data_IF_802135936236
#
_entry.id   IF_802135936236
#
_cell.length_a   1.000
_cell.length_b   1.000
_cell.length_c   1.000
_cell.angle_alpha   90.00
_cell.angle_beta   90.00
_cell.angle_gamma   90.00
#
_symmetry.space_group_name_H-M   'P 1'
#
loop_
_entity.id
_entity.type
_entity.pdbx_description
1 polymer ?
#
# COMPACT_ATOMS: atom_id res chain seq x y z
N UNK A 1 20.76 8.05 4.95
CA UNK A 1 20.52 8.00 6.37
C UNK A 1 20.36 6.55 6.90
N UNK A 2 21.04 6.85 7.85
CA UNK A 2 21.13 5.36 8.64
C UNK A 2 20.12 5.13 9.95
N UNK A 3 19.23 4.50 9.96
CA UNK A 3 18.24 4.23 10.90
C UNK A 3 18.58 3.03 11.65
N UNK A 4 18.64 2.64 12.95
CA UNK A 4 18.99 1.85 14.00
C UNK A 4 18.10 2.08 14.80
N UNK A 5 17.88 0.25 14.97
CA UNK A 5 16.40 -0.30 15.60
C UNK A 5 17.15 -1.13 17.14
N UNK A 6 17.53 -0.87 18.40
CA UNK A 6 17.52 -1.90 18.94
C UNK A 6 16.19 -2.17 20.10
N UNK A 7 16.31 -3.00 20.03
CA UNK A 7 15.30 -4.16 21.07
C UNK A 7 15.68 -5.14 21.98
N UNK A 8 15.25 -4.84 23.03
CA UNK A 8 15.83 -5.30 24.04
C UNK A 8 15.84 -7.27 24.16
N UNK A 9 15.19 -7.38 23.18
CA UNK A 9 15.13 -8.85 23.16
C UNK A 9 15.78 -9.59 21.39
N UNK A 10 16.94 -8.79 21.03
CA UNK A 10 17.70 -8.84 19.80
C UNK A 10 18.99 -8.87 20.16
N UNK A 11 19.85 -9.58 20.29
CA UNK A 11 21.27 -10.34 20.50
C UNK A 11 22.08 -8.81 19.62
N UNK A 12 21.23 -8.46 18.42
CA UNK A 12 21.75 -7.29 17.42
C UNK A 12 20.96 -5.95 16.86
N UNK A 13 21.28 -5.14 16.99
CA UNK A 13 20.99 -3.40 16.30
C UNK A 13 19.99 -4.07 14.87
N UNK A 14 19.03 -3.44 14.14
CA UNK A 14 18.37 -3.36 12.81
C UNK A 14 18.53 -2.79 12.43
N UNK A 15 19.93 -2.38 11.42
CA UNK A 15 20.37 -1.33 10.86
C UNK A 15 20.11 -1.36 9.42
N UNK A 16 19.02 0.09 9.03
CA UNK A 16 18.28 0.14 7.61
C UNK A 16 19.38 1.06 6.96
N UNK A 17 19.78 0.93 5.75
CA UNK A 17 20.31 2.07 4.84
C UNK A 17 19.30 2.49 4.26
N UNK A 18 18.86 3.92 4.43
CA UNK A 18 18.12 4.94 3.65
C UNK A 18 18.29 5.79 2.68
N UNK A 19 18.18 5.91 1.40
CA UNK A 19 18.28 6.86 0.29
C UNK A 19 16.74 7.80 0.70
N UNK A 20 16.94 8.81 0.59
CA UNK A 20 15.24 10.07 0.36
C UNK A 20 15.34 11.13 0.19
N UNK A 21 14.53 11.37 -0.71
CA UNK A 21 14.48 12.99 -1.48
C UNK A 21 13.02 12.86 -1.29
N UNK A 22 12.92 14.53 -1.20
CA UNK A 22 11.86 15.58 -1.41
C UNK A 22 11.93 16.47 -1.87
N UNK A 23 10.57 16.78 -2.83
CA UNK A 23 10.61 17.97 -3.29
C UNK A 23 9.11 18.64 -2.84
N UNK A 24 9.15 20.04 -2.68
CA UNK A 24 8.21 20.56 -2.35
C UNK A 24 7.15 20.74 -3.62
N UNK A 25 5.59 20.54 -3.22
CA UNK A 25 4.87 20.91 -4.93
C UNK A 25 3.97 21.79 -4.40
N UNK A 26 3.47 22.61 -5.28
CA UNK A 26 2.50 23.15 -5.36
C UNK A 26 1.58 22.91 -5.97
N UNK A 27 -0.01 22.61 -5.10
CA UNK A 27 -0.95 22.50 -5.89
C UNK A 27 -1.55 21.10 -6.07
N UNK A 28 -0.69 20.21 -5.48
CA UNK A 28 -1.37 18.84 -5.23
C UNK A 28 -2.75 19.09 -4.16
N UNK A 29 -3.37 18.70 -4.17
CA UNK A 29 -4.83 19.29 -2.77
C UNK A 29 -4.06 17.68 -1.49
N UNK A 30 -3.62 16.62 -1.83
CA UNK A 30 -3.25 15.46 -1.24
C UNK A 30 -1.93 15.79 -0.52
N UNK A 31 -0.69 16.38 -1.13
CA UNK A 31 0.16 16.25 -0.37
C UNK A 31 1.34 17.75 -0.98
N UNK A 32 1.92 18.42 0.34
CA UNK A 32 2.90 19.41 -0.06
C UNK A 32 4.12 18.56 -0.85
N UNK A 33 4.80 18.10 -0.61
CA UNK A 33 5.40 17.15 -0.93
C UNK A 33 5.70 16.35 -1.88
N UNK A 34 6.58 16.03 -3.11
CA UNK A 34 6.67 14.29 -4.00
C UNK A 34 7.77 13.58 -3.08
N UNK A 35 8.08 13.01 -3.23
CA UNK A 35 9.22 11.82 -2.35
C UNK A 35 9.25 10.82 -3.05
N UNK A 36 10.57 10.38 -2.93
CA UNK A 36 11.22 9.16 -2.82
C UNK A 36 11.98 8.22 -1.73
N UNK A 37 11.76 7.23 -1.03
CA UNK A 37 12.66 6.80 -0.08
C UNK A 37 12.84 5.35 -0.80
N UNK A 38 14.52 5.23 -0.90
CA UNK A 38 14.50 4.09 -0.97
C UNK A 38 15.18 3.05 0.21
N UNK A 39 15.12 2.06 0.18
CA UNK A 39 16.00 1.70 1.44
C UNK A 39 16.45 -0.25 1.68
N UNK A 40 17.12 -0.28 2.16
CA UNK A 40 18.17 -1.52 2.55
C UNK A 40 18.61 -1.97 3.82
N UNK A 41 18.28 -3.42 3.82
CA UNK A 41 18.31 -4.18 5.04
C UNK A 41 19.45 -4.87 4.86
N UNK A 42 20.75 -5.27 4.97
CA UNK A 42 21.31 -6.58 5.02
C UNK A 42 20.95 -7.43 5.70
N UNK A 43 21.08 -8.58 4.38
CA UNK A 43 20.82 -10.07 5.36
C UNK A 43 21.42 -10.89 6.18
N UNK A 44 20.80 -11.15 7.22
CA UNK A 44 21.75 -11.79 8.73
C UNK A 44 22.18 -13.32 8.27
N UNK A 45 23.23 -13.48 9.09
CA UNK A 45 23.97 -14.46 8.18
C UNK A 45 23.76 -15.32 7.49
N UNK A 46 24.26 -15.58 6.22
CA UNK A 46 23.50 -16.40 5.05
C UNK A 46 21.94 -16.31 4.22
N UNK A 47 21.37 -14.66 4.92
CA UNK A 47 20.30 -14.42 4.09
C UNK A 47 20.45 -13.53 3.63
N UNK A 48 19.70 -12.93 2.24
CA UNK A 48 19.21 -12.67 1.24
C UNK A 48 19.17 -10.91 1.17
N UNK A 49 19.98 -10.06 1.24
CA UNK A 49 19.40 -8.90 1.70
C UNK A 49 17.69 -7.93 1.35
N UNK A 50 16.85 -7.26 2.48
CA UNK A 50 15.76 -6.93 2.22
C UNK A 50 15.92 -6.07 1.73
N UNK A 51 15.26 -5.41 0.27
CA UNK A 51 15.36 -3.72 0.36
C UNK A 51 13.91 -3.66 -0.36
N UNK A 52 13.76 -2.30 -0.74
CA UNK A 52 12.27 -1.52 -0.80
C UNK A 52 12.50 -0.36 -1.52
N UNK A 53 11.15 0.63 -2.18
CA UNK A 53 11.14 1.73 -2.24
C UNK A 53 9.76 2.16 -1.86
N UNK A 54 9.49 3.71 -1.91
CA UNK A 54 8.29 3.85 -1.42
C UNK A 54 8.54 5.72 -2.20
N UNK A 55 7.29 5.87 -3.35
CA UNK A 55 7.04 6.65 -4.13
C UNK A 55 5.61 7.28 -3.92
N UNK A 56 5.77 8.56 -3.54
CA UNK A 56 4.59 9.75 -4.19
C UNK A 56 4.10 10.82 -5.02
N UNK A 57 3.63 10.86 -6.33
CA UNK A 57 3.80 11.93 -6.90
C UNK A 57 2.12 12.33 -7.27
N UNK A 58 1.73 13.56 -6.96
CA UNK A 58 0.42 13.94 -7.79
C UNK A 58 -0.67 12.89 -7.58
N UNK A 59 -1.12 12.28 -6.48
CA UNK A 59 -1.85 11.43 -6.71
C UNK A 59 -1.40 10.02 -6.72
N UNK A 60 -0.07 9.58 -7.22
CA UNK A 60 0.34 8.23 -7.27
C UNK A 60 1.26 7.75 -6.72
N UNK A 61 0.65 7.05 -5.52
CA UNK A 61 1.87 5.99 -4.49
C UNK A 61 2.10 4.95 -5.01
N UNK A 62 3.16 4.37 -4.76
CA UNK A 62 4.28 2.81 -5.39
C UNK A 62 4.63 3.00 -3.93
N UNK A 63 4.30 1.41 -3.32
CA UNK A 63 5.44 0.61 -2.46
C UNK A 63 6.12 -0.55 -3.01
N UNK A 64 7.22 -0.74 -3.08
CA UNK A 64 7.35 -2.08 -3.45
C UNK A 64 8.55 -2.46 -2.04
N UNK A 65 8.04 -3.50 -1.43
CA UNK A 65 8.36 -4.47 -0.34
C UNK A 65 8.10 -5.82 -0.49
N UNK A 66 9.26 -6.88 -0.46
CA UNK A 66 8.70 -8.05 -0.12
C UNK A 66 8.92 -8.76 -1.91
N UNK A 67 9.44 -7.84 -2.88
CA UNK A 67 9.32 -8.79 -4.00
C UNK A 67 7.77 -8.37 -5.00
N UNK A 68 7.02 -7.44 -4.04
CA UNK A 68 5.71 -6.90 -4.61
C UNK A 68 5.74 -5.15 -4.47
N UNK A 69 5.02 -5.28 -5.71
CA UNK A 69 4.89 -3.65 -6.19
C UNK A 69 3.33 -3.66 -5.95
N UNK A 70 2.88 -2.85 -5.34
CA UNK A 70 1.58 -1.95 -4.88
C UNK A 70 1.47 -0.50 -5.46
N UNK A 71 0.97 -0.18 -6.33
CA UNK A 71 0.21 0.89 -6.96
C UNK A 71 -1.20 1.52 -6.60
N UNK A 72 -1.40 2.52 -6.02
CA UNK A 72 -1.94 3.52 -5.57
C UNK A 72 -2.82 4.48 -6.67
N UNK A 73 -3.63 5.02 -6.82
CA UNK A 73 -3.94 6.28 -7.92
C UNK A 73 -5.21 7.05 -7.04
N UNK A 74 -5.05 7.79 -6.63
CA UNK A 74 -6.29 8.78 -5.78
C UNK A 74 -7.51 8.36 -6.72
N UNK A 75 -7.63 8.90 -7.83
CA UNK A 75 -8.70 9.09 -8.63
C UNK A 75 -9.49 7.47 -8.36
N UNK A 76 -9.18 6.66 -7.85
CA UNK A 76 -9.46 5.15 -8.02
C UNK A 76 -9.81 4.69 -6.71
N UNK A 77 -8.51 4.53 -5.94
CA UNK A 77 -8.06 4.17 -4.39
C UNK A 77 -8.33 5.29 -3.37
N UNK A 78 -9.04 4.98 -2.54
CA UNK A 78 -9.46 5.84 -1.24
C UNK A 78 -8.33 5.28 -0.29
N UNK A 79 -7.41 4.46 -0.14
CA UNK A 79 -6.72 3.99 0.33
C UNK A 79 -5.06 3.93 -0.48
N UNK A 80 -4.29 4.01 -0.13
CA UNK A 80 -3.53 4.63 1.37
C UNK A 80 -3.76 6.41 1.67
N UNK A 81 -4.52 7.04 0.51
CA UNK A 81 -4.60 8.28 0.58
C UNK A 81 -5.37 9.12 1.63
N UNK A 82 -4.61 9.97 2.25
CA UNK A 82 -5.17 10.34 3.29
C UNK A 82 -5.50 12.10 3.20
N UNK A 83 -7.30 12.47 3.43
CA UNK A 83 -7.20 13.72 2.63
C UNK A 83 -7.41 14.57 4.27
N UNK A 84 -7.27 15.92 4.07
CA UNK A 84 -7.30 16.74 5.42
C UNK A 84 -5.91 16.66 6.56
N UNK A 85 -5.08 16.02 6.26
CA UNK A 85 -3.99 16.30 7.35
C UNK A 85 -2.50 16.97 6.54
N UNK A 86 -3.14 17.88 5.66
CA UNK A 86 -1.73 19.11 4.87
C UNK A 86 -0.53 18.56 5.26
N UNK A 87 0.17 18.30 3.96
CA UNK A 87 1.77 18.09 4.20
C UNK A 87 2.36 16.93 3.99
N UNK A 88 2.10 15.99 4.29
CA UNK A 88 2.65 14.61 3.30
C UNK A 88 1.46 13.13 3.28
N UNK A 89 1.99 12.46 2.20
CA UNK A 89 0.85 11.14 2.32
C UNK A 89 1.97 10.35 2.91
N UNK A 90 1.39 10.15 4.23
CA UNK A 90 1.93 9.13 4.86
C UNK A 90 1.94 7.86 5.30
N UNK A 91 1.15 6.91 4.63
CA UNK A 91 0.92 5.52 4.83
C UNK A 91 2.55 4.67 4.32
N UNK A 92 3.47 4.95 5.16
CA UNK A 92 4.93 4.24 4.80
C UNK A 92 5.41 4.31 5.43
N UNK A 93 6.64 3.04 5.56
CA UNK A 93 7.78 3.24 6.54
C UNK A 93 8.74 4.00 5.66
N UNK A 94 9.56 5.03 6.61
CA UNK A 94 10.29 5.69 6.75
C UNK A 94 9.49 6.96 6.21
N UNK A 95 8.46 7.30 6.08
CA UNK A 95 7.66 8.63 5.76
C UNK A 95 8.11 9.75 6.87
N UNK A 96 8.33 9.32 7.93
CA UNK A 96 8.37 10.24 8.88
C UNK A 96 9.76 10.96 9.07
N UNK A 97 10.83 9.91 8.32
CA UNK A 97 12.10 10.79 8.32
C UNK A 97 12.17 12.14 7.37
N UNK A 98 10.85 12.31 6.73
CA UNK A 98 11.10 13.55 5.95
C UNK A 98 10.97 14.74 6.57
N UNK A 99 11.50 15.54 6.02
CA UNK A 99 11.58 17.14 6.49
C UNK A 99 10.04 17.49 7.63
N UNK A 100 9.39 18.14 6.66
CA UNK A 100 7.83 17.97 7.02
C UNK A 100 7.16 17.04 7.57
N UNK A 101 7.33 15.82 7.40
CA UNK A 101 7.17 14.77 8.86
C UNK A 101 7.73 15.18 10.18
N UNK A 102 9.13 15.05 10.26
CA UNK A 102 9.42 15.91 11.51
C UNK A 102 9.71 17.57 11.81
N UNK A 103 9.11 17.72 10.90
CA UNK A 103 8.34 19.03 11.38
C UNK A 103 7.05 19.04 12.45
N UNK A 104 6.57 18.39 11.35
CA UNK A 104 4.50 18.36 12.04
C UNK A 104 4.58 17.61 13.04
N UNK A 105 5.39 16.46 12.99
CA UNK A 105 5.78 15.74 14.72
C UNK A 105 5.78 16.58 16.04
N UNK A 106 7.27 17.38 15.38
CA UNK A 106 7.93 18.58 16.59
C UNK A 106 6.79 19.48 17.01
N UNK A 107 5.85 19.66 15.98
CA UNK A 107 4.92 20.68 16.38
C UNK A 107 3.92 20.47 17.51
N UNK A 108 3.65 18.91 16.89
CA UNK A 108 2.20 18.04 17.65
C UNK A 108 2.97 17.94 19.04
N UNK A 109 4.28 17.50 19.25
CA UNK A 109 4.65 17.10 20.18
C UNK A 109 4.50 19.26 21.42
N UNK A 110 5.00 20.29 20.82
CA UNK A 110 5.06 21.38 21.29
C UNK A 110 3.68 21.88 21.80
N UNK A 111 3.12 21.16 21.28
CA UNK A 111 0.95 21.82 21.28
C UNK A 111 0.44 20.75 22.08
N UNK A 112 0.25 19.48 22.45
CA UNK A 112 -0.19 18.42 22.57
C UNK A 112 -0.90 18.96 24.26
N UNK A 113 0.21 19.68 24.75
CA UNK A 113 0.49 19.14 26.26
C UNK A 113 1.09 18.07 27.20
N UNK A 114 0.99 16.92 26.25
CA UNK A 114 1.38 15.89 26.64
C UNK A 114 3.29 15.46 26.54
N UNK A 115 3.74 16.49 26.36
CA UNK A 115 5.19 16.40 26.02
C UNK A 115 5.68 17.52 27.06
N UNK A 116 6.69 17.53 27.85
CA UNK A 116 7.63 18.02 28.65
C UNK A 116 8.60 18.31 27.07
N UNK A 117 9.22 19.65 26.67
CA UNK A 117 9.99 20.08 25.70
C UNK A 117 11.14 21.35 26.22
N UNK A 118 12.30 20.74 26.07
CA UNK A 118 13.73 21.40 26.46
C UNK A 118 13.77 22.14 25.04
N UNK A 119 14.69 23.20 24.86
CA UNK A 119 15.25 23.57 23.68
C UNK A 119 16.39 24.35 23.88
N UNK A 120 17.82 23.71 23.43
CA UNK A 120 19.41 24.67 23.34
C UNK A 120 19.54 24.94 22.30
N UNK A 121 19.74 26.34 22.83
CA UNK A 121 19.56 27.02 21.17
C UNK A 121 21.40 26.74 20.28
N UNK A 122 21.83 26.34 21.53
CA UNK A 122 23.42 26.22 20.97
C UNK A 122 24.15 25.21 21.57
N UNK A 123 24.63 24.01 21.21
CA UNK A 123 25.28 22.85 21.55
C UNK A 123 26.36 22.85 20.58
N UNK A 124 27.47 21.35 20.98
CA UNK A 124 28.03 21.29 19.80
C UNK A 124 28.18 19.83 20.03
N UNK A 125 27.79 19.07 18.66
CA UNK A 125 28.06 17.77 17.98
C UNK A 125 28.38 17.22 16.86
N UNK A 126 30.18 16.55 16.96
CA UNK A 126 30.88 16.48 16.17
C UNK A 126 31.22 17.27 15.47
N UNK A 127 32.03 18.13 16.28
CA UNK A 127 32.31 19.38 15.89
C UNK A 127 31.46 20.30 15.25
N UNK A 128 30.47 20.68 14.88
CA UNK A 128 29.44 21.68 14.46
C UNK A 128 28.39 22.06 15.59
N UNK A 129 28.15 23.36 15.59
CA UNK A 129 27.51 24.19 15.87
C UNK A 129 25.86 23.44 15.82
N UNK A 130 25.13 22.83 16.70
CA UNK A 130 24.02 22.26 16.84
C UNK A 130 22.90 23.33 17.60
N UNK A 131 21.29 23.25 17.31
CA UNK A 131 20.63 23.10 18.41
C UNK A 131 19.80 22.16 18.30
N UNK A 132 19.39 21.91 20.04
CA UNK A 132 19.10 20.46 20.15
C UNK A 132 17.49 21.21 20.72
N UNK A 133 16.34 19.29 20.64
CA UNK A 133 14.93 19.74 20.52
C UNK A 133 15.18 18.63 21.28
N UNK A 134 14.41 18.58 22.89
CA UNK A 134 14.14 17.01 23.82
C UNK A 134 12.59 17.54 24.08
N UNK A 135 12.61 16.04 23.98
CA UNK A 135 10.67 16.16 24.12
C UNK A 135 10.14 14.69 24.94
N UNK A 136 9.80 14.66 25.93
CA UNK A 136 9.36 13.39 27.00
C UNK A 136 8.15 13.92 27.19
N UNK A 137 7.38 12.16 27.40
CA UNK A 137 6.04 11.84 27.29
C UNK A 137 6.16 11.40 28.94
N UNK A 138 4.96 11.00 29.64
CA UNK A 138 5.39 10.91 31.15
C UNK A 138 4.00 10.60 31.05
N UNK A 139 3.24 8.81 30.90
CA UNK A 139 2.46 8.23 31.47
C UNK A 139 2.20 7.47 32.20
N UNK A 140 0.86 7.74 32.94
CA UNK A 140 1.04 7.24 34.39
C UNK A 140 2.12 7.00 35.20
N UNK A 141 3.03 7.94 35.13
CA UNK A 141 4.35 8.07 36.38
C UNK A 141 5.43 7.95 35.75
N UNK A 142 5.52 6.80 34.61
CA UNK A 142 6.32 6.35 33.72
C UNK A 142 7.04 7.24 32.79
N UNK A 143 8.22 6.97 31.97
CA UNK A 143 8.59 7.62 30.82
C UNK A 143 8.26 6.97 29.90
N UNK A 144 7.13 7.46 28.84
CA UNK A 144 6.65 6.54 27.77
C UNK A 144 7.42 6.69 26.71
N UNK A 145 8.17 8.00 26.38
CA UNK A 145 8.74 8.36 25.15
C UNK A 145 9.82 9.11 25.54
N UNK A 146 10.86 9.76 24.80
CA UNK A 146 11.70 10.32 25.01
C UNK A 146 12.45 10.22 23.51
N UNK A 147 12.15 11.78 23.10
CA UNK A 147 12.89 12.16 22.07
C UNK A 147 13.99 12.89 21.63
N UNK A 148 15.08 13.36 20.91
CA UNK A 148 15.67 14.54 20.88
C UNK A 148 16.07 14.23 19.59
N UNK A 149 15.87 15.87 18.66
CA UNK A 149 16.32 16.07 17.75
C UNK A 149 17.56 17.20 17.76
N UNK A 150 18.67 16.49 16.83
CA UNK A 150 19.58 17.81 16.95
C UNK A 150 19.58 18.27 15.28
N UNK A 151 19.78 19.03 15.13
CA UNK A 151 19.88 20.18 13.87
C UNK A 151 20.61 21.07 13.97
N UNK A 152 21.47 20.91 12.71
CA UNK A 152 22.64 21.73 12.21
C UNK A 152 22.38 23.42 12.03
N UNK A 153 23.09 23.90 12.71
CA UNK A 153 22.14 25.68 13.10
C UNK A 153 23.16 26.54 11.86
N UNK A 154 23.86 25.63 10.96
CA UNK A 154 24.32 26.70 9.47
C UNK A 154 23.25 26.47 8.61
N UNK A 155 22.63 25.43 8.16
CA UNK A 155 21.87 24.30 7.60
C UNK A 155 20.67 24.67 7.72
N UNK A 156 20.32 24.46 8.96
CA UNK A 156 18.95 24.13 9.62
C UNK A 156 17.96 23.09 9.22
N UNK A 157 19.14 21.84 8.36
CA UNK A 157 18.57 20.59 8.52
C UNK A 157 18.98 18.90 9.45
N UNK A 158 18.06 18.87 9.55
CA UNK A 158 18.39 17.26 11.03
C UNK A 158 19.50 16.34 10.62
N UNK A 159 20.71 16.47 11.80
CA UNK A 159 21.19 15.68 11.48
C UNK A 159 21.36 14.01 12.15
N UNK A 160 20.32 14.36 13.20
CA UNK A 160 20.38 12.74 14.48
C UNK A 160 19.03 13.01 15.47
N UNK A 161 18.41 12.07 15.15
CA UNK A 161 17.03 11.67 15.98
C UNK A 161 17.52 10.77 16.96
N UNK A 162 16.88 10.89 18.30
CA UNK A 162 17.18 9.73 18.97
C UNK A 162 15.77 9.49 19.81
N UNK A 163 15.32 8.30 19.70
CA UNK A 163 13.89 8.31 20.02
C UNK A 163 13.89 7.16 20.60
N UNK A 164 13.25 7.21 22.08
CA UNK A 164 13.15 6.04 23.08
C UNK A 164 11.82 5.75 23.51
N UNK A 165 11.13 4.69 23.39
CA UNK A 165 9.88 4.18 23.48
C UNK A 165 10.08 3.29 25.09
N UNK A 166 9.56 3.44 26.03
CA UNK A 166 9.26 3.06 27.08
C UNK A 166 10.67 2.62 28.19
N UNK A 167 11.62 3.77 28.01
CA UNK A 167 12.97 3.86 28.82
C UNK A 167 12.74 2.55 30.20
N UNK A 168 13.69 1.91 30.27
CA UNK A 168 13.87 0.91 31.24
C UNK A 168 12.61 -0.12 31.60
N UNK A 169 11.87 -0.02 30.50
CA UNK A 169 10.97 -1.57 30.70
C UNK A 169 11.29 -2.63 29.94
N UNK A 170 10.09 -3.74 29.66
CA UNK A 170 11.00 -5.13 29.32
C UNK A 170 10.41 -4.60 27.91
N UNK A 171 9.50 -3.40 27.57
CA UNK A 171 8.81 -3.12 25.97
C UNK A 171 10.08 -2.10 25.78
N UNK A 172 10.82 -1.73 26.36
CA UNK A 172 12.31 -0.43 25.50
C UNK A 172 12.28 -0.81 24.19
N UNK A 173 12.16 0.40 23.67
CA UNK A 173 13.14 0.44 21.99
C UNK A 173 13.62 1.63 21.85
N UNK A 174 14.75 1.47 21.33
CA UNK A 174 15.69 2.88 20.99
C UNK A 174 15.77 2.72 19.33
N UNK A 175 15.11 3.81 18.81
CA UNK A 175 15.67 4.09 17.31
C UNK A 175 16.79 5.52 17.16
N UNK A 176 17.87 5.04 16.64
CA UNK A 176 18.74 5.78 16.42
C UNK A 176 19.06 6.68 14.84
N UNK A 177 18.83 7.74 14.66
CA UNK A 177 18.55 7.92 13.37
C UNK A 177 20.10 9.01 13.01
N UNK A 178 20.62 8.69 11.68
CA UNK A 178 21.93 9.61 11.15
C UNK A 178 21.35 10.02 10.31
N UNK A 179 21.32 11.71 9.74
CA UNK A 179 21.25 12.03 8.39
C UNK A 179 22.85 12.57 8.01
N UNK A 180 23.06 11.94 6.61
CA UNK A 180 23.90 12.60 5.82
C UNK A 180 23.44 13.43 4.38
N UNK A 181 23.63 14.53 3.84
CA UNK A 181 23.57 15.40 3.45
C UNK A 181 24.79 14.95 2.14
N UNK A 182 24.64 14.11 0.90
CA UNK A 182 25.17 14.47 -0.36
C UNK A 182 25.25 15.48 -0.90
N UNK A 183 26.49 15.72 -1.28
CA UNK A 183 26.59 17.33 -2.22
C UNK A 183 26.97 16.47 -3.44
N UNK A 184 26.57 17.35 -4.66
CA UNK A 184 26.66 17.26 -6.20
C UNK A 184 25.74 16.12 -6.90
N UNK A 185 26.15 15.57 -7.95
CA UNK A 185 25.25 14.53 -9.06
C UNK A 185 24.97 12.98 -8.32
N UNK A 186 25.39 12.96 -6.95
CA UNK A 186 24.75 11.73 -6.33
C UNK A 186 23.81 11.59 -5.42
N UNK A 187 23.17 12.84 -5.77
CA UNK A 187 21.92 13.00 -4.69
C UNK A 187 20.67 12.30 -5.56
N UNK A 188 20.03 11.64 -4.32
CA UNK A 188 18.38 10.97 -5.25
C UNK A 188 17.58 11.96 -5.38
N UNK A 189 17.18 12.08 -6.48
CA UNK A 189 15.92 12.96 -6.71
C UNK A 189 14.99 12.18 -6.93
N UNK A 190 13.40 13.14 -6.69
CA UNK A 190 12.09 12.82 -6.48
C UNK A 190 11.79 12.29 -7.72
N UNK A 191 10.78 11.74 -8.33
CA UNK A 191 10.04 11.42 -9.25
C UNK A 191 8.74 12.02 -9.75
N UNK A 192 8.95 12.61 -10.49
CA UNK A 192 7.81 13.35 -10.71
C UNK A 192 6.73 12.53 -12.02
N UNK A 193 7.17 11.33 -12.04
CA UNK A 193 6.41 10.18 -13.21
C UNK A 193 6.29 9.40 -12.86
N UNK A 194 5.72 8.40 -13.53
CA UNK A 194 5.87 6.75 -13.53
C UNK A 194 6.75 6.42 -14.09
N UNK A 195 7.23 7.46 -15.87
CA UNK A 195 8.11 6.66 -16.57
C UNK A 195 9.45 6.68 -15.62
N UNK A 196 9.64 8.00 -14.86
CA UNK A 196 11.07 7.99 -14.24
C UNK A 196 11.21 6.75 -13.02
N UNK A 197 10.34 6.32 -12.39
CA UNK A 197 10.30 5.77 -11.70
C UNK A 197 10.47 3.93 -12.05
N UNK A 198 10.12 4.27 -13.22
CA UNK A 198 9.98 2.65 -14.24
C UNK A 198 11.25 2.76 -15.05
N UNK A 199 12.03 3.63 -15.09
CA UNK A 199 13.31 3.51 -15.79
C UNK A 199 14.38 3.42 -14.06
N UNK A 200 14.22 3.60 -12.92
CA UNK A 200 14.80 3.32 -11.91
C UNK A 200 14.72 2.25 -11.75
N UNK A 201 13.29 1.42 -11.64
CA UNK A 201 13.39 -0.09 -11.44
C UNK A 201 12.34 -0.74 -12.46
N UNK A 202 13.33 -0.75 -13.21
CA UNK A 202 12.94 -1.79 -14.96
C UNK A 202 12.26 -3.24 -14.51
N UNK A 203 13.31 -3.77 -13.76
CA UNK A 203 13.16 -5.60 -13.38
C UNK A 203 11.49 -5.52 -12.38
N UNK A 204 11.56 -4.58 -11.84
CA UNK A 204 9.66 -4.26 -10.56
C UNK A 204 9.11 -4.34 -11.42
N UNK A 205 8.96 -3.43 -12.05
CA UNK A 205 7.85 -3.18 -13.20
C UNK A 205 7.86 -4.36 -14.35
N UNK A 206 9.07 -4.66 -14.83
CA UNK A 206 8.71 -5.93 -15.87
C UNK A 206 7.71 -7.49 -15.60
N UNK A 207 8.35 -7.23 -14.18
CA UNK A 207 7.19 -8.42 -13.54
C UNK A 207 6.10 -8.32 -12.74
N UNK A 208 6.30 -7.25 -12.55
CA UNK A 208 4.47 -6.28 -12.17
C UNK A 208 3.53 -6.03 -13.80
N UNK A 209 4.14 -5.70 -14.74
CA UNK A 209 3.39 -6.01 -15.99
C UNK A 209 3.22 -7.34 -16.46
N UNK A 210 4.43 -8.03 -16.01
CA UNK A 210 3.78 -9.55 -16.85
C UNK A 210 2.96 -10.23 -16.09
N UNK A 211 2.92 -9.75 -14.98
CA UNK A 211 2.13 -10.33 -14.21
C UNK A 211 0.34 -9.74 -14.34
N UNK A 212 0.19 -8.44 -15.05
CA UNK A 212 -0.44 -7.94 -15.70
C UNK A 212 -1.03 -8.70 -16.92
N UNK A 213 0.00 -8.86 -17.45
CA UNK A 213 -0.43 -9.24 -18.63
C UNK A 213 -0.68 -11.09 -19.11
N UNK A 214 -0.36 -11.51 -17.65
CA UNK A 214 -1.11 -12.99 -18.23
C UNK A 214 -2.70 -12.78 -17.84
N UNK A 215 -2.75 -12.13 -17.22
CA UNK A 215 -4.28 -11.85 -16.67
C UNK A 215 -4.83 -11.11 -18.24
N UNK A 216 -4.27 -10.17 -18.66
CA UNK A 216 -5.49 -10.18 -19.72
C UNK A 216 -4.66 -10.65 -21.08
N UNK A 217 -3.75 -11.89 -21.37
CA UNK A 217 -4.03 -12.96 -21.57
C UNK A 217 -4.72 -13.79 -21.87
N UNK A 218 -5.73 -13.77 -20.24
CA UNK A 218 -6.85 -14.72 -20.26
C UNK A 218 -7.65 -14.76 -21.35
N UNK A 219 -7.96 -13.05 -22.09
CA UNK A 219 -9.03 -12.68 -22.73
C UNK A 219 -9.13 -13.78 -24.33
N UNK A 220 -10.07 -14.32 -24.41
CA UNK A 220 -10.45 -15.57 -25.64
C UNK A 220 -9.84 -16.71 -25.68
N UNK A 221 -9.20 -17.13 -24.06
CA UNK A 221 -8.79 -18.26 -23.53
C UNK A 221 -10.02 -18.73 -23.01
N UNK A 222 -10.09 -20.22 -22.59
CA UNK A 222 -10.74 -20.77 -21.90
C UNK A 222 -10.75 -20.00 -19.72
N UNK A 223 -11.46 -20.08 -19.22
CA UNK A 223 -11.79 -19.83 -17.97
C UNK A 223 -10.65 -21.00 -17.23
N UNK A 224 -9.52 -20.73 -16.52
CA UNK A 224 -9.29 -22.03 -15.28
C UNK A 224 -10.20 -22.60 -14.71
N UNK A 225 -9.84 -24.03 -14.41
CA UNK A 225 -10.35 -24.62 -13.57
C UNK A 225 -10.39 -24.49 -11.97
N UNK A 226 -11.69 -24.67 -11.11
CA UNK A 226 -11.61 -24.08 -10.08
C UNK A 226 -12.77 -24.87 -9.35
N UNK A 227 -12.08 -25.45 -8.06
CA UNK A 227 -13.18 -25.23 -7.09
C UNK A 227 -13.25 -25.14 -5.59
N UNK A 228 -14.14 -24.14 -5.17
CA UNK A 228 -13.90 -23.12 -3.96
C UNK A 228 -15.58 -23.29 -3.20
N UNK A 229 -15.07 -23.59 -2.12
CA UNK A 229 -16.51 -23.48 -1.00
C UNK A 229 -17.13 -22.42 -0.79
N UNK A 230 -18.42 -22.34 -1.00
CA UNK A 230 -19.48 -21.36 -1.24
C UNK A 230 -19.97 -20.53 0.97
N UNK A 231 -20.23 -19.46 0.93
CA UNK A 231 -20.39 -19.02 2.13
C UNK A 231 -21.38 -20.14 3.29
N UNK A 232 -21.89 -20.72 2.17
CA UNK A 232 -22.84 -21.89 2.83
C UNK A 232 -22.37 -22.71 2.92
N UNK A 233 -21.42 -23.40 2.43
CA UNK A 233 -20.50 -24.38 2.69
C UNK A 233 -20.31 -25.58 1.38
N UNK A 234 -21.02 -25.37 -0.19
CA UNK A 234 -21.46 -26.20 -0.46
C UNK A 234 -20.51 -25.92 -1.19
N UNK A 235 -19.84 -26.49 -2.37
CA UNK A 235 -18.78 -26.85 -3.67
C UNK A 235 -19.42 -26.14 -4.76
N UNK A 236 -18.53 -25.21 -5.31
CA UNK A 236 -19.22 -24.49 -6.58
C UNK A 236 -17.89 -24.54 -7.37
N UNK A 237 -17.73 -25.52 -8.56
CA UNK A 237 -16.66 -26.41 -9.02
C UNK A 237 -16.91 -25.80 -10.68
N UNK A 238 -15.41 -25.98 -11.28
CA UNK A 238 -15.36 -25.71 -12.99
C UNK A 238 -14.40 -26.52 -13.40
N UNK A 239 -14.97 -27.33 -14.36
CA UNK A 239 -13.52 -27.08 -14.93
C UNK A 239 -13.05 -26.60 -16.18
N UNK A 240 -11.85 -26.62 -16.91
CA UNK A 240 -11.09 -25.62 -17.25
C UNK A 240 -12.56 -25.19 -19.10
N UNK A 241 -12.69 -24.53 -19.53
CA UNK A 241 -13.15 -24.49 -20.46
C UNK A 241 -14.95 -25.12 -20.50
N UNK A 242 -15.53 -25.47 -19.09
CA UNK A 242 -17.10 -25.75 -18.55
C UNK A 242 -17.88 -24.43 -19.10
N UNK A 243 -19.12 -25.48 -19.45
CA UNK A 243 -19.98 -24.13 -20.24
C UNK A 243 -20.72 -23.61 -18.97
N UNK A 244 -21.06 -22.43 -19.50
CA UNK A 244 -22.19 -21.64 -18.19
C UNK A 244 -23.19 -21.54 -18.44
N UNK A 245 -24.45 -21.23 -17.72
CA UNK A 245 -25.96 -21.67 -18.27
C UNK A 245 -26.00 -20.40 -18.77
N UNK A 246 -25.53 -18.77 -18.46
CA UNK A 246 -25.80 -17.42 -18.66
C UNK A 246 -24.36 -17.19 -19.07
N UNK A 247 -24.26 -15.63 -19.63
CA UNK A 247 -22.86 -14.91 -19.42
C UNK A 247 -22.84 -15.00 -17.84
N UNK A 248 -21.31 -14.87 -17.90
CA UNK A 248 -21.42 -14.81 -16.12
C UNK A 248 -19.84 -13.64 -15.94
N UNK A 249 -20.20 -13.11 -14.95
CA UNK A 249 -19.25 -12.16 -14.40
C UNK A 249 -19.01 -13.12 -13.09
N UNK A 250 -17.14 -12.84 -13.03
CA UNK A 250 -16.68 -13.64 -12.00
C UNK A 250 -15.64 -12.66 -11.31
N UNK A 251 -16.08 -11.98 -10.08
CA UNK A 251 -14.94 -10.79 -9.79
C UNK A 251 -14.26 -11.63 -8.21
N UNK A 252 -12.94 -11.91 -8.51
CA UNK A 252 -12.31 -12.17 -7.95
C UNK A 252 -11.92 -10.09 -6.75
N UNK A 253 -12.03 -10.66 -5.24
CA UNK A 253 -12.17 -9.81 -4.30
C UNK A 253 -11.54 -9.57 -3.03
N UNK A 254 -10.65 -8.80 -2.68
CA UNK A 254 -9.75 -8.89 -1.66
C UNK A 254 -11.14 -8.37 -0.37
N UNK A 255 -11.60 -8.96 0.37
CA UNK A 255 -12.47 -8.22 1.26
C UNK A 255 -12.11 -7.03 1.98
N UNK A 256 -10.91 -7.24 2.36
CA UNK A 256 -9.85 -6.59 3.31
C UNK A 256 -9.86 -4.81 2.70
N UNK A 257 -10.10 -4.63 1.00
CA UNK A 257 -9.67 -3.51 0.04
C UNK A 257 -10.98 -2.66 0.45
N UNK A 258 -10.85 -1.43 0.98
CA UNK A 258 -11.93 -0.33 1.07
C UNK A 258 -13.25 -0.07 0.29
N UNK A 259 -12.73 -0.57 -0.85
CA UNK A 259 -13.45 -0.59 -2.60
C UNK A 259 -14.66 -1.69 -2.74
N UNK A 260 -14.26 -3.15 -1.66
CA UNK A 260 -15.13 -4.09 -1.88
C UNK A 260 -16.33 -4.33 -1.76
N UNK A 261 -16.84 -3.25 -0.74
CA UNK A 261 -18.16 -2.94 -0.82
C UNK A 261 -19.10 -2.53 -2.27
N UNK A 262 -18.21 -1.07 -2.58
CA UNK A 262 -18.45 -0.01 -3.98
C UNK A 262 -17.97 -1.30 -5.14
N UNK A 263 -17.63 -2.06 -5.42
CA UNK A 263 -17.03 -3.15 -6.29
C UNK A 263 -18.56 -4.01 -6.20
N UNK A 264 -19.05 -5.06 -5.52
CA UNK A 264 -19.98 -5.47 -5.32
C UNK A 264 -21.17 -4.92 -5.92
N UNK A 265 -21.68 -3.25 -5.35
CA UNK A 265 -22.98 -2.36 -5.78
C UNK A 265 -22.83 -2.43 -7.17
N UNK A 266 -21.58 -2.02 -7.49
CA UNK A 266 -21.19 -1.71 -9.11
C UNK A 266 -21.42 -3.30 -9.86
N UNK A 267 -20.81 -4.01 -9.83
CA UNK A 267 -21.78 -5.72 -10.33
C UNK A 267 -23.12 -5.55 -10.47
N UNK A 268 -23.29 -5.57 -8.79
CA UNK A 268 -25.14 -5.68 -9.07
C UNK A 268 -25.47 -4.81 -10.09
N UNK A 269 -25.44 -3.78 -9.70
CA UNK A 269 -26.23 -2.61 -10.32
C UNK A 269 -26.06 -2.95 -12.09
N UNK A 270 -24.79 -3.67 -12.93
CA UNK A 270 -24.22 -3.62 -13.90
C UNK A 270 -25.75 -4.50 -14.53
N UNK A 271 -25.45 -6.16 -13.32
CA UNK A 271 -26.22 -7.04 -13.51
C UNK A 271 -27.84 -6.57 -14.10
N UNK A 272 -27.86 -5.85 -12.56
CA UNK A 272 -29.71 -5.71 -13.26
C UNK A 272 -30.24 -4.23 -13.89
N UNK A 273 -29.20 -3.80 -14.66
CA UNK A 273 -29.35 -3.14 -15.70
C UNK A 273 -29.11 -3.84 -17.26
N UNK A 274 -28.81 -5.31 -17.26
CA UNK A 274 -29.15 -6.32 -18.36
C UNK A 274 -30.27 -6.54 -18.78
N UNK A 275 -30.22 -6.60 -20.26
CA UNK A 275 -32.11 -6.93 -20.68
C UNK A 275 -31.83 -8.38 -20.70
N UNK A 276 -30.97 -9.06 -20.28
CA UNK A 276 -30.60 -10.99 -20.09
C UNK A 276 -30.24 -11.57 -19.14
N UNK A 277 -30.29 -12.69 -18.66
CA UNK A 277 -29.86 -13.32 -17.50
C UNK A 277 -28.33 -13.27 -16.99
N UNK A 278 -28.07 -12.70 -16.54
CA UNK A 278 -26.67 -12.71 -16.28
C UNK A 278 -25.86 -13.63 -15.12
N UNK A 279 -25.29 -14.17 -14.63
CA UNK A 279 -24.87 -14.97 -13.66
C UNK A 279 -23.55 -14.34 -12.74
N UNK A 280 -23.56 -14.15 -11.56
CA UNK A 280 -22.79 -13.18 -10.66
C UNK A 280 -21.90 -14.21 -9.74
N UNK A 281 -20.66 -14.38 -9.97
CA UNK A 281 -19.61 -15.18 -9.04
C UNK A 281 -18.87 -14.19 -8.39
N UNK A 282 -18.89 -14.09 -7.03
CA UNK A 282 -17.97 -13.32 -6.14
C UNK A 282 -16.92 -14.15 -5.20
N UNK A 283 -15.82 -14.02 -5.43
CA UNK A 283 -14.87 -14.88 -5.57
C UNK A 283 -13.66 -14.28 -4.32
N UNK A 284 -14.03 -14.25 -3.02
CA UNK A 284 -13.13 -13.88 -1.89
C UNK A 284 -12.07 -14.65 -1.78
N UNK A 285 -10.87 -13.29 -1.50
CA UNK A 285 -9.51 -13.98 -1.32
C UNK A 285 -9.77 -14.73 0.06
N UNK A 286 -10.11 -14.27 1.19
CA UNK A 286 -10.49 -14.44 2.73
C UNK A 286 -11.49 -15.47 2.65
N UNK A 287 -11.13 -15.99 4.17
CA UNK A 287 -12.38 -17.21 4.14
C UNK A 287 -13.06 -17.05 5.84
N UNK A 288 -13.11 -15.82 6.43
CA UNK A 288 -13.95 -14.99 6.86
C UNK A 288 -15.45 -14.68 6.65
N UNK A 289 -16.21 -15.64 6.90
CA UNK A 289 -18.09 -15.56 6.35
C UNK A 289 -18.02 -14.66 6.86
N UNK A 290 -18.38 -13.81 8.34
CA UNK A 290 -19.06 -12.83 8.95
C UNK A 290 -18.51 -11.43 8.31
N UNK A 291 -17.25 -11.63 7.77
CA UNK A 291 -16.84 -10.43 6.95
C UNK A 291 -17.44 -10.17 5.71
N UNK A 292 -17.84 -11.59 5.31
CA UNK A 292 -17.86 -11.56 3.44
C UNK A 292 -19.40 -11.53 3.48
N UNK A 293 -20.12 -11.94 4.45
CA UNK A 293 -21.63 -11.25 4.77
C UNK A 293 -21.68 -9.64 4.91
N UNK A 294 -20.98 -9.43 5.75
CA UNK A 294 -21.17 -8.21 6.64
C UNK A 294 -21.00 -7.13 5.15
N UNK A 295 -19.96 -7.30 4.44
CA UNK A 295 -19.82 -6.58 2.84
C UNK A 295 -20.98 -7.12 1.81
N UNK A 296 -21.34 -8.02 1.78
CA UNK A 296 -22.30 -8.42 0.50
C UNK A 296 -23.66 -8.67 1.10
N UNK A 297 -24.00 -8.68 2.04
CA UNK A 297 -25.17 -8.62 2.75
C UNK A 297 -26.21 -9.70 2.04
N UNK A 298 -27.36 -9.33 1.43
CA UNK A 298 -27.87 -10.87 1.10
C UNK A 298 -27.38 -10.96 -0.21
N UNK A 299 -27.42 -11.70 -0.88
CA UNK A 299 -27.26 -12.46 -2.73
C UNK A 299 -28.19 -12.48 -3.27
N UNK A 300 -27.94 -11.33 -4.40
CA UNK A 300 -28.80 -11.28 -5.21
C UNK A 300 -28.95 -12.60 -5.83
N UNK A 301 -29.95 -13.01 -6.30
CA UNK A 301 -30.48 -13.93 -8.04
C UNK A 301 -29.63 -14.06 -8.89
N UNK A 302 -28.62 -15.33 -8.78
CA UNK A 302 -27.78 -15.95 -9.90
C UNK A 302 -26.63 -15.51 -9.50
N UNK A 303 -26.52 -14.81 -8.06
CA UNK A 303 -25.03 -14.77 -7.53
C UNK A 303 -24.81 -15.73 -6.48
N UNK A 304 -23.69 -15.87 -6.44
CA UNK A 304 -22.53 -17.26 -6.03
C UNK A 304 -21.57 -16.67 -5.02
N UNK A 305 -21.61 -16.45 -3.69
CA UNK A 305 -20.23 -15.98 -2.90
C UNK A 305 -19.62 -17.16 -2.40
N UNK A 306 -18.35 -17.56 -3.15
CA UNK A 306 -17.44 -18.12 -2.80
C UNK A 306 -15.99 -17.84 -2.09
N UNK A 307 -15.35 -18.32 -1.02
CA UNK A 307 -14.49 -17.90 -0.06
C UNK A 307 -13.14 -18.71 -0.48
N UNK A 308 -12.40 -18.01 -0.04
CA UNK A 308 -10.32 -19.04 0.04
C UNK A 308 -10.09 -18.80 -1.51
N UNK A 309 -10.54 -17.58 -2.27
CA UNK A 309 -10.02 -17.69 -3.95
C UNK A 309 -9.00 -17.36 -3.87
N UNK A 310 -7.94 -17.65 -3.04
CA UNK A 310 -5.85 -17.54 -3.19
C UNK A 310 -5.67 -18.41 -4.75
N UNK A 311 -6.19 -19.58 -4.68
CA UNK A 311 -5.79 -20.22 -5.71
C UNK A 311 -6.15 -20.03 -7.32
N UNK A 312 -7.85 -19.43 -7.31
CA UNK A 312 -8.47 -18.83 -8.27
C UNK A 312 -7.55 -17.81 -9.11
N UNK A 313 -7.34 -17.17 -7.68
CA UNK A 313 -6.67 -15.62 -7.57
C UNK A 313 -5.15 -15.91 -8.87
N UNK A 314 -4.51 -16.83 -8.42
CA UNK A 314 -3.14 -17.38 -8.77
C UNK A 314 -3.38 -17.86 -10.44
N UNK A 315 -4.17 -18.71 -10.25
CA UNK A 315 -4.43 -19.33 -11.59
C UNK A 315 -4.78 -18.54 -13.02
N UNK A 316 -5.42 -17.36 -12.14
CA UNK A 316 -5.79 -16.58 -13.62
C UNK A 316 -4.54 -15.46 -13.32
N UNK A 317 -3.70 -15.27 -12.68
CA UNK A 317 -2.63 -14.87 -12.75
C UNK A 317 -3.12 -12.88 -11.98
N UNK A 318 -3.92 -13.42 -11.42
CA UNK A 318 -4.50 -11.64 -10.41
C UNK A 318 -3.49 -11.06 -9.65
N UNK A 319 -3.02 -9.88 -9.62
CA UNK A 319 -1.95 -9.32 -8.73
C UNK A 319 -2.89 -7.82 -8.08
N UNK A 320 -4.20 -7.57 -9.00
CA UNK A 320 -4.77 -6.58 -8.77
C UNK A 320 -6.42 -7.00 -8.16
N UNK A 321 -6.76 -6.00 -7.45
CA UNK A 321 -8.10 -6.18 -6.67
C UNK A 321 -9.19 -4.57 -6.62
N UNK A 322 -10.22 -5.19 -7.23
CA UNK A 322 -11.03 -6.56 -7.99
C UNK A 322 -10.46 -6.48 -9.03
N UNK A 323 -10.70 -7.84 -9.56
CA UNK A 323 -10.46 -8.48 -11.10
C UNK A 323 -11.72 -9.02 -11.50
N UNK A 324 -12.02 -8.93 -12.96
CA UNK A 324 -13.66 -8.94 -12.84
C UNK A 324 -13.12 -9.64 -13.92
N UNK A 325 -13.73 -10.85 -13.93
CA UNK A 325 -13.85 -11.27 -15.50
C UNK A 325 -15.34 -11.26 -16.29
N UNK A 326 -15.40 -11.47 -17.63
CA UNK A 326 -16.52 -11.67 -18.16
C UNK A 326 -16.31 -12.58 -18.94
N UNK A 327 -17.23 -13.85 -18.53
CA UNK A 327 -17.14 -14.80 -19.70
C UNK A 327 -18.63 -15.19 -20.36
N UNK A 328 -18.32 -15.80 -21.30
CA UNK A 328 -18.92 -16.53 -22.15
C UNK A 328 -19.64 -17.89 -21.62
N UNK A 329 -21.08 -18.03 -22.30
CA UNK A 329 -21.63 -19.12 -21.81
C UNK A 329 -20.97 -20.12 -22.68
N UNK A 330 -19.96 -19.92 -23.67
CA UNK A 330 -18.82 -20.87 -23.95
C UNK A 330 -17.85 -21.69 -23.06
N UNK A 331 -17.78 -20.82 -21.82
CA UNK A 331 -16.53 -20.75 -20.76
C UNK A 331 -15.19 -20.45 -21.58
N UNK A 332 -15.25 -19.29 -22.75
CA UNK A 332 -13.96 -18.46 -22.78
C UNK A 332 -14.16 -17.06 -22.16
N UNK A 333 -13.12 -16.59 -21.52
CA UNK A 333 -12.97 -14.99 -20.52
C UNK A 333 -13.49 -14.32 -22.40
N UNK A 334 -14.07 -13.54 -22.28
CA UNK A 334 -14.49 -12.23 -23.30
C UNK A 334 -13.71 -11.06 -22.96
N UNK A 335 -13.97 -10.95 -21.28
CA UNK A 335 -13.05 -9.67 -21.40
C UNK A 335 -12.58 -9.91 -20.18
N UNK A 336 -11.49 -8.76 -19.02
CA UNK A 336 -10.84 -8.81 -18.04
C UNK A 336 -11.02 -7.44 -17.68
N UNK A 337 -11.26 -6.89 -16.68
CA UNK A 337 -11.56 -5.32 -15.67
C UNK A 337 -10.46 -5.40 -14.54
N UNK A 338 -9.99 -4.70 -14.61
CA UNK A 338 -8.66 -4.54 -13.12
C UNK A 338 -8.80 -3.67 -12.77
N UNK A 339 -8.94 -3.56 -11.11
CA UNK A 339 -9.40 -2.75 -9.84
C UNK A 339 -10.66 -1.82 -10.14
N UNK A 340 -10.51 -1.19 -9.19
CA UNK A 340 -12.27 -0.32 -8.66
C UNK A 340 -12.14 1.10 -9.62
N UNK A 341 -12.73 1.24 -10.57
CA UNK A 341 -13.18 2.93 -10.52
C UNK A 341 -14.70 3.15 -10.51
N UNK A 342 -15.03 4.61 -10.68
CA UNK A 342 -16.15 4.51 -10.69
C UNK A 342 -17.59 4.55 -12.06
N UNK A 343 -16.72 3.89 -12.85
CA UNK A 343 -17.05 3.92 -13.97
C UNK A 343 -17.56 2.36 -14.16
N UNK A 344 -17.37 1.72 -12.92
CA UNK A 344 -17.05 -0.08 -13.39
C UNK A 344 -18.10 -0.92 -13.66
N UNK A 345 -19.37 -0.11 -13.25
CA UNK A 345 -20.99 -0.47 -13.77
C UNK A 345 -21.13 -0.50 -15.29
N UNK A 346 -20.52 1.03 -15.54
CA UNK A 346 -20.52 0.94 -17.19
C UNK A 346 -19.46 0.15 -18.03
N UNK A 347 -18.68 -0.26 -17.28
CA UNK A 347 -17.37 -0.81 -18.05
C UNK A 347 -17.61 -2.23 -18.36
N UNK A 348 -18.21 -3.04 -17.32
CA UNK A 348 -18.73 -4.42 -16.98
C UNK A 348 -20.14 -4.16 -18.16
N UNK A 349 -21.25 -3.39 -17.70
CA UNK A 349 -22.09 -3.03 -19.08
C UNK A 349 -21.78 -3.12 -20.86
N UNK A 350 -21.20 -2.32 -20.97
CA UNK A 350 -19.87 -2.25 -22.53
C UNK A 350 -19.81 -3.50 -22.38
N UNK A 351 -18.83 -4.75 -21.92
CA UNK A 351 -18.27 -5.79 -21.79
C UNK A 351 -19.17 -6.77 -21.81
N UNK A 352 -20.34 -6.59 -21.23
CA UNK A 352 -21.25 -7.52 -21.21
C UNK A 352 -21.98 -7.77 -22.83
N UNK A 353 -22.25 -6.28 -23.15
CA UNK A 353 -23.07 -6.37 -24.35
C UNK A 353 -22.24 -6.68 -25.52
N UNK A 354 -21.10 -6.68 -25.47
CA UNK A 354 -20.19 -7.65 -26.38
C UNK A 354 -20.27 -8.67 -26.71
N UNK A 355 -20.67 -9.68 -25.40
CA UNK A 355 -20.78 -11.31 -25.42
C UNK A 355 -21.81 -11.85 -26.09
N UNK A 356 -21.99 -12.81 -26.69
CA UNK A 356 -22.81 -13.22 -27.50
C UNK A 356 -23.82 -14.64 -26.89
#
# INVERSE_FOLDING_TARGET
VDYDVSLPMLDDDVVYSIELASDTVAGDPLSAVDYLIKWSLPGKEGGEPSSGFLAYFDGHHYRYRDHRLQEYHFEWDSIPFQTGRGGVQGNGQFVELLPQSISRELHEMIHSGDYTVGYEPVAVADGREVSVVTASQSVRGFVGRNYKLVVDRKTGVPIRIDNEYNPGQISEQSVTVKFAYPAGDNRLATVASESELMAMYPEVFEKFRESNYRIENLRGLPMPSFSLPTVTGERYSRNRGDAFKAPTLIAIIDPQVATAGLTIAALREAVAKMPRDIDLVLAFMGSNIDQIEGITGAPSYGEADLISAKSLARDCGTTVFPTVLVVEPSGIVANVLLGFNNSLAEDVIQSLALVK
#
